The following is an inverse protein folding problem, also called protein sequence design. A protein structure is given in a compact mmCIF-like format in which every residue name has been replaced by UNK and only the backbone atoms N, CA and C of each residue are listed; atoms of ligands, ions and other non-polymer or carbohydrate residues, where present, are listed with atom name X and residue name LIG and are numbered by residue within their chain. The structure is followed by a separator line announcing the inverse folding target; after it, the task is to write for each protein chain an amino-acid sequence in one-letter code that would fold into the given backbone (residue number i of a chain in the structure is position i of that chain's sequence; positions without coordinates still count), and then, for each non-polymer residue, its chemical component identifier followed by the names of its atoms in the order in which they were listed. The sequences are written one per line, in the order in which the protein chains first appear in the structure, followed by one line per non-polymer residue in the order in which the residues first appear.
data_IF_848197993119
#
_entry.id   IF_848197993119
#
_cell.length_a   1.000
_cell.length_b   1.000
_cell.length_c   1.000
_cell.angle_alpha   90.00
_cell.angle_beta   90.00
_cell.angle_gamma   90.00
#
_symmetry.space_group_name_H-M   'P 1'
#
loop_
_entity.id
_entity.type
_entity.pdbx_description
1 polymer ?
#
# COMPACT_ATOMS: atom_id res chain seq x y z
N UNK A 1 24.57 16.30 12.37
CA UNK A 1 23.87 14.95 11.30
C UNK A 1 22.13 14.41 12.11
N UNK A 2 22.34 14.45 13.31
CA UNK A 2 21.50 13.60 14.03
C UNK A 2 19.27 14.25 13.53
N UNK A 3 19.92 15.61 13.60
CA UNK A 3 18.52 16.16 13.41
C UNK A 3 18.12 15.80 11.60
N UNK A 4 19.06 15.80 10.83
CA UNK A 4 18.43 15.64 9.47
C UNK A 4 18.00 14.03 9.44
N UNK A 5 18.62 13.28 9.98
CA UNK A 5 17.83 11.53 10.18
C UNK A 5 16.38 11.36 10.97
N UNK A 6 16.33 12.50 12.35
CA UNK A 6 14.64 12.45 12.62
C UNK A 6 13.78 13.10 11.72
N UNK A 7 14.23 14.81 10.93
CA UNK A 7 13.14 14.62 9.50
C UNK A 7 12.64 13.53 8.54
N UNK A 8 14.15 13.00 8.67
CA UNK A 8 13.62 12.19 7.67
C UNK A 8 12.54 10.59 7.97
N UNK A 9 13.08 10.66 9.31
CA UNK A 9 12.63 9.58 10.29
C UNK A 9 10.44 9.86 10.45
N UNK A 10 10.67 11.32 10.66
CA UNK A 10 9.20 11.96 10.81
C UNK A 10 8.13 11.77 9.67
N UNK A 11 8.94 11.91 8.39
CA UNK A 11 8.69 11.94 6.83
C UNK A 11 8.17 10.61 7.10
N UNK A 12 9.19 9.53 7.02
CA UNK A 12 8.97 7.99 7.29
C UNK A 12 7.64 7.46 7.73
N UNK A 13 7.10 8.64 8.80
CA UNK A 13 5.82 7.88 10.04
C UNK A 13 4.78 8.51 9.58
N UNK A 14 5.16 9.76 8.84
CA UNK A 14 3.66 10.51 8.26
C UNK A 14 3.22 9.70 6.85
N UNK A 15 3.92 9.69 5.94
CA UNK A 15 4.07 8.55 4.94
C UNK A 15 3.44 7.11 5.46
N UNK A 16 3.54 6.01 6.63
CA UNK A 16 3.55 5.54 6.59
C UNK A 16 1.96 5.36 7.52
N UNK A 17 1.53 6.42 8.12
CA UNK A 17 0.32 6.59 8.49
C UNK A 17 -0.56 7.00 7.63
N UNK A 18 -0.21 8.06 6.67
CA UNK A 18 -1.33 8.62 5.58
C UNK A 18 -1.50 7.52 4.12
N UNK A 19 -0.36 6.54 4.26
CA UNK A 19 -1.03 5.47 3.29
C UNK A 19 -2.06 3.97 4.18
N UNK A 20 -1.28 4.34 5.44
CA UNK A 20 -2.81 3.11 6.27
C UNK A 20 -4.16 3.53 6.43
N UNK A 21 -4.02 5.17 6.42
CA UNK A 21 -5.54 6.09 6.46
C UNK A 21 -6.03 5.73 4.98
N UNK A 22 -5.21 5.79 4.05
CA UNK A 22 -5.33 5.18 2.54
C UNK A 22 -6.36 3.83 2.29
N UNK A 23 -5.39 3.06 3.04
CA UNK A 23 -6.02 1.54 2.97
C UNK A 23 -7.17 1.33 3.64
N UNK A 24 -7.59 1.86 4.62
CA UNK A 24 -8.71 2.17 5.21
C UNK A 24 -9.55 2.79 4.99
N UNK A 25 -9.80 3.95 4.44
CA UNK A 25 -10.50 4.80 3.91
C UNK A 25 -10.82 4.34 2.14
N UNK A 26 -10.42 4.16 1.05
CA UNK A 26 -10.56 3.94 -0.22
C UNK A 26 -10.27 2.31 -0.02
N UNK A 27 -11.42 1.70 0.18
CA UNK A 27 -11.96 0.14 -0.18
C UNK A 27 -11.64 -0.71 -1.05
N UNK A 28 -11.48 0.34 -2.14
CA UNK A 28 -11.25 -0.27 -3.64
C UNK A 28 -9.75 -0.40 -3.64
N UNK A 29 -8.65 0.34 -2.35
CA UNK A 29 -7.21 0.69 -3.03
C UNK A 29 -6.86 -0.97 -3.44
N UNK A 30 -6.16 -0.86 -4.48
CA UNK A 30 -5.52 -1.48 -5.13
C UNK A 30 -3.82 -2.36 -4.64
N UNK A 31 -3.98 -3.62 -4.68
CA UNK A 31 -2.81 -4.21 -3.60
C UNK A 31 -1.11 -3.65 -3.61
N UNK A 32 -0.99 -2.74 -4.69
CA UNK A 32 0.21 -2.43 -4.86
C UNK A 32 0.58 -1.20 -3.74
N UNK A 33 -0.76 -0.83 -3.48
CA UNK A 33 -1.10 0.72 -2.65
C UNK A 33 -0.74 -0.26 -1.11
N UNK A 34 -1.27 -1.75 -1.17
CA UNK A 34 -1.83 -1.60 -0.11
C UNK A 34 -0.48 -2.14 0.78
N UNK A 35 0.61 -2.95 -0.01
CA UNK A 35 1.83 -3.57 -0.07
C UNK A 35 3.08 -2.25 -0.04
N UNK A 36 2.43 -0.87 -0.44
CA UNK A 36 3.31 0.23 -0.35
C UNK A 36 3.30 0.98 1.29
N UNK A 37 1.96 0.61 1.68
CA UNK A 37 1.38 0.61 3.05
C UNK A 37 1.94 -0.24 4.24
N UNK A 38 1.93 -1.26 4.12
CA UNK A 38 2.63 -2.19 4.36
C UNK A 38 4.47 -2.13 4.50
N UNK A 39 5.10 -1.83 3.46
CA UNK A 39 6.12 -1.85 3.63
C UNK A 39 6.63 -0.41 4.32
N UNK A 40 5.85 0.95 4.25
CA UNK A 40 6.30 2.26 5.07
C UNK A 40 6.01 1.73 6.59
N UNK A 41 4.99 1.65 6.83
CA UNK A 41 4.71 0.56 8.30
C UNK A 41 5.82 -0.11 8.71
N UNK A 42 5.94 -1.30 8.12
CA UNK A 42 7.22 -2.04 8.63
C UNK A 42 8.66 -1.31 8.73
N UNK A 43 9.00 -0.52 7.80
CA UNK A 43 10.08 0.24 8.08
C UNK A 43 10.09 1.33 9.15
N UNK A 44 9.11 1.92 8.99
CA UNK A 44 8.71 2.80 10.64
C UNK A 44 9.04 2.29 11.58
N UNK A 45 8.43 0.94 11.86
CA UNK A 45 8.85 0.29 13.09
C UNK A 45 10.11 -0.29 13.52
N UNK A 46 10.67 -0.92 12.16
CA UNK A 46 11.57 -1.67 12.38
C UNK A 46 12.87 -0.45 12.53
N UNK A 47 12.81 1.04 12.41
CA UNK A 47 13.59 1.74 12.05
C UNK A 47 13.75 2.43 13.98
N UNK A 48 12.58 2.37 14.23
CA UNK A 48 11.90 2.92 15.98
C UNK A 48 12.27 1.96 16.79
N UNK A 49 12.11 0.60 16.99
CA UNK A 49 12.60 -0.51 17.82
C UNK A 49 13.84 -0.72 17.69
N UNK A 50 14.38 -0.78 16.51
CA UNK A 50 15.89 -1.45 16.21
C UNK A 50 17.20 -0.46 16.83
N UNK A 51 16.57 0.71 17.02
CA UNK A 51 17.45 1.53 17.25
C UNK A 51 18.53 2.06 15.88
N UNK A 52 18.01 1.50 14.59
CA UNK A 52 18.77 1.56 13.44
C UNK A 52 18.92 3.34 13.56
N UNK A 53 20.10 4.02 12.89
CA UNK A 53 20.19 4.98 12.71
C UNK A 53 19.66 5.78 11.68
N UNK A 54 18.64 6.70 12.57
CA UNK A 54 17.56 7.41 11.46
C UNK A 54 17.95 7.87 10.23
N UNK A 55 19.56 8.38 10.45
CA UNK A 55 19.44 8.37 8.75
C UNK A 55 18.81 7.73 7.42
N UNK A 56 18.95 5.96 7.77
CA UNK A 56 18.59 4.98 7.09
C UNK A 56 17.31 5.80 6.46
N UNK A 57 16.12 6.66 7.09
CA UNK A 57 14.52 6.90 6.68
C UNK A 57 14.96 7.84 5.11
N UNK A 58 16.00 7.81 4.79
CA UNK A 58 16.30 8.96 3.86
C UNK A 58 16.45 7.71 2.37
N UNK A 59 16.75 6.78 2.36
CA UNK A 59 16.83 5.59 1.50
C UNK A 59 15.53 4.87 1.29
N UNK A 60 14.98 4.84 2.82
CA UNK A 60 14.27 4.17 2.86
C UNK A 60 12.87 4.64 2.09
N UNK A 61 12.61 6.07 2.33
CA UNK A 61 11.10 6.42 1.24
C UNK A 61 11.43 6.58 -0.07
N UNK A 62 13.09 6.14 -0.95
CA UNK A 62 12.48 6.69 -2.56
C UNK A 62 12.98 4.81 -2.75
N UNK A 63 13.23 3.98 -1.45
CA UNK A 63 12.95 2.58 -1.89
C UNK A 63 11.55 2.10 -1.93
N UNK A 64 10.46 3.09 -1.03
CA UNK A 64 9.37 2.57 -1.02
C UNK A 64 8.63 2.89 -1.72
N UNK A 65 8.85 3.77 -3.07
CA UNK A 65 8.18 3.97 -4.37
C UNK A 65 8.37 2.72 -5.47
N UNK A 66 9.95 2.36 -4.99
CA UNK A 66 10.60 1.59 -5.70
C UNK A 66 9.64 0.40 -5.76
N UNK A 67 9.69 -0.17 -4.23
CA UNK A 67 9.17 -1.27 -4.07
C UNK A 67 7.35 -1.09 -4.73
N UNK A 68 6.40 -0.12 -4.54
CA UNK A 68 5.73 -0.15 -5.17
C UNK A 68 5.65 -0.32 -6.05
N UNK A 69 6.40 0.21 -7.41
CA UNK A 69 6.57 0.02 -8.45
C UNK A 69 6.88 -1.54 -9.09
N UNK A 70 7.09 -2.18 -8.35
CA UNK A 70 8.28 -3.54 -8.44
C UNK A 70 6.88 -4.63 -8.10
N UNK A 71 5.92 -4.44 -6.87
CA UNK A 71 5.06 -4.61 -6.86
C UNK A 71 4.00 -4.73 -7.98
N UNK A 72 3.82 -3.36 -8.09
CA UNK A 72 2.74 -3.17 -9.68
C UNK A 72 3.65 -4.27 -10.79
N UNK A 73 4.79 -4.15 -11.30
CA UNK A 73 5.30 -4.89 -12.01
C UNK A 73 5.19 -6.52 -11.98
N UNK A 74 4.96 -7.11 -10.71
CA UNK A 74 5.17 -8.11 -10.31
C UNK A 74 3.57 -8.23 -10.81
N UNK A 75 2.44 -7.55 -10.16
CA UNK A 75 1.23 -8.11 -10.52
C UNK A 75 0.82 -7.97 -12.11
N UNK A 76 1.24 -7.46 -12.67
CA UNK A 76 1.05 -7.18 -14.28
C UNK A 76 1.65 -8.67 -14.86
N UNK A 77 2.81 -8.89 -14.50
CA UNK A 77 3.62 -9.82 -15.03
C UNK A 77 3.29 -11.56 -14.65
N UNK A 78 1.89 -11.37 -13.60
CA UNK A 78 1.28 -12.66 -13.45
C UNK A 78 2.41 -13.68 -13.11
N UNK A 79 3.64 -13.13 -13.02
CA UNK A 79 4.55 -14.27 -12.08
C UNK A 79 3.01 -15.39 -10.82
N UNK A 80 2.83 -16.59 -10.99
CA UNK A 80 1.91 -17.19 -10.31
C UNK A 80 2.61 -17.03 -8.75
N UNK A 81 3.76 -17.23 -8.22
CA UNK A 81 3.97 -17.38 -6.92
C UNK A 81 4.05 -16.26 -6.38
N UNK A 82 5.04 -15.37 -6.87
CA UNK A 82 4.93 -14.46 -6.43
C UNK A 82 3.89 -13.27 -6.25
N UNK A 83 2.61 -13.46 -7.41
CA UNK A 83 1.85 -12.82 -7.18
C UNK A 83 0.80 -13.53 -5.75
N UNK A 84 0.84 -14.66 -5.45
CA UNK A 84 0.35 -15.26 -4.67
C UNK A 84 0.62 -14.67 -3.63
N UNK A 85 2.00 -14.69 -3.25
CA UNK A 85 2.47 -14.14 -1.83
C UNK A 85 2.53 -12.73 -1.45
N UNK A 86 2.58 -11.67 -2.63
CA UNK A 86 1.69 -10.46 -2.77
C UNK A 86 0.36 -9.96 -1.99
N UNK A 87 -0.29 -11.10 -3.03
CA UNK A 87 -1.56 -10.96 -2.55
C UNK A 87 -2.59 -11.65 -0.62
N UNK A 88 -1.69 -12.82 -0.65
CA UNK A 88 -1.82 -13.14 1.04
C UNK A 88 -1.29 -11.73 1.65
N UNK A 89 -0.05 -11.42 1.78
CA UNK A 89 0.17 -10.15 2.42
C UNK A 89 -0.48 -9.38 2.47
N UNK A 90 -1.13 -8.92 1.53
CA UNK A 90 -2.14 -7.35 0.99
C UNK A 90 -3.27 -7.65 2.29
N UNK A 91 -3.79 -9.16 1.26
CA UNK A 91 -5.02 -9.57 2.01
C UNK A 91 -5.43 -9.35 3.77
N UNK A 92 -3.46 -10.40 4.00
CA UNK A 92 -3.44 -10.25 5.62
C UNK A 92 -3.94 -8.84 6.27
N UNK A 93 -2.61 -8.14 5.78
CA UNK A 93 -2.60 -6.37 6.48
C UNK A 93 -3.67 -5.55 6.07
N UNK A 94 -4.04 -5.88 5.02
CA UNK A 94 -5.61 -5.20 4.91
C UNK A 94 -6.66 -5.18 6.30
N UNK A 95 -6.38 -6.95 5.98
CA UNK A 95 -7.63 -7.41 7.20
C UNK A 95 -7.17 -6.88 8.58
N UNK A 96 -6.39 -6.64 8.76
CA UNK A 96 -5.73 -5.73 9.93
C UNK A 96 -6.07 -4.32 10.14
N UNK A 97 -5.63 -3.83 9.36
CA UNK A 97 -6.08 -2.28 9.51
C UNK A 97 -7.33 -1.71 9.38
N UNK A 98 -8.50 -2.66 8.22
CA UNK A 98 -9.96 -2.61 8.66
C UNK A 98 -10.92 -3.19 9.66
N UNK A 99 -10.13 -3.45 10.36
CA UNK A 99 -10.59 -4.10 11.66
C UNK A 99 -12.38 -3.72 11.82
N UNK A 100 -13.32 -3.87 11.92
CA UNK A 100 -14.50 -3.46 12.40
C UNK A 100 -14.82 -2.79 11.13
N UNK A 101 -14.95 -2.97 9.67
CA UNK A 101 -15.12 -2.82 8.85
C UNK A 101 -15.74 -3.80 8.25
N UNK A 102 -16.99 -4.21 7.67
CA UNK A 102 -18.18 -5.00 7.32
C UNK A 102 -17.49 -5.22 5.63
N UNK A 103 -17.34 -6.48 5.80
CA UNK A 103 -16.80 -7.05 4.78
C UNK A 103 -17.57 -6.74 3.27
N UNK A 104 -18.88 -7.13 3.48
CA UNK A 104 -19.98 -6.95 2.17
C UNK A 104 -19.46 -5.50 2.00
N UNK A 105 -19.48 -4.09 2.98
CA UNK A 105 -18.83 -2.87 2.39
C UNK A 105 -17.50 -3.18 1.62
N UNK A 106 -16.84 -3.51 1.76
CA UNK A 106 -15.53 -3.76 1.03
C UNK A 106 -15.78 -4.47 -0.67
N UNK A 107 -16.34 -5.65 -0.24
CA UNK A 107 -16.75 -6.34 -1.72
C UNK A 107 -17.67 -5.36 -2.47
N UNK A 108 -18.60 -4.45 -1.96
CA UNK A 108 -19.37 -3.64 -2.91
C UNK A 108 -18.72 -2.60 -3.33
N UNK A 109 -17.68 -2.00 -2.79
CA UNK A 109 -16.62 -1.06 -3.13
C UNK A 109 -15.82 -1.54 -4.16
N UNK A 110 -15.55 -2.69 -4.00
CA UNK A 110 -14.22 -3.35 -4.73
C UNK A 110 -15.18 -3.56 -6.16
N UNK A 111 -16.21 -4.30 -6.37
CA UNK A 111 -17.08 -4.22 -7.38
C UNK A 111 -17.45 -2.89 -8.30
N UNK A 112 -18.10 -2.09 -7.56
CA UNK A 112 -18.21 -0.93 -7.68
C UNK A 112 -16.92 -0.39 -9.23
N UNK A 113 -15.80 -0.27 -8.25
CA UNK A 113 -14.46 0.27 -8.71
C UNK A 113 -14.17 -0.70 -9.94
N UNK A 114 -14.31 -1.59 -10.15
CA UNK A 114 -14.16 -2.86 -11.39
C UNK A 114 -15.18 -2.34 -12.39
N UNK A 115 -16.48 -2.39 -12.30
CA UNK A 115 -17.17 -2.02 -12.75
C UNK A 115 -17.38 -0.70 -13.64
N UNK A 116 -16.82 0.33 -12.72
CA UNK A 116 -16.17 1.72 -13.81
C UNK A 116 -15.23 1.74 -14.12
N UNK A 117 -14.09 0.92 -14.06
CA UNK A 117 -12.93 0.65 -14.48
C UNK A 117 -13.31 -0.18 -16.10
N UNK A 118 -14.26 -0.84 -16.16
CA UNK A 118 -15.13 -1.29 -17.55
C UNK A 118 -15.86 -0.68 -18.49
N UNK A 119 -16.70 0.17 -17.65
CA UNK A 119 -17.48 1.36 -18.47
C UNK A 119 -16.70 2.38 -19.14
N UNK A 120 -15.30 2.67 -17.93
CA UNK A 120 -14.65 3.85 -19.08
C UNK A 120 -13.97 3.22 -19.80
N UNK A 121 -13.72 2.16 -20.09
CA UNK A 121 -13.10 1.16 -21.17
C UNK A 121 -13.78 1.13 -22.30
N UNK A 122 -15.02 0.78 -22.24
CA UNK A 122 -15.76 0.40 -23.16
C UNK A 122 -16.29 2.08 -24.08
N UNK A 123 -16.09 1.76 -25.46
CA UNK A 123 -16.50 3.13 -25.53
C UNK A 123 -18.19 3.47 -25.81
N UNK A 124 -18.69 4.51 -25.54
CA UNK A 124 -20.10 4.75 -25.44
C UNK A 124 -21.18 3.75 -26.25
N UNK A 125 -21.98 3.22 -25.40
CA UNK A 125 -23.22 2.58 -26.32
C UNK A 125 -23.79 3.70 -26.72
N UNK A 126 -24.02 4.22 -28.05
CA UNK A 126 -25.05 5.30 -28.74
C UNK A 126 -25.95 4.53 -28.81
N UNK A 127 -26.97 4.89 -28.18
CA UNK A 127 -28.25 4.49 -27.86
C UNK A 127 -29.09 5.75 -28.77
#
# INVERSE_FOLDING_TARGET
MQILGYIGYAILIFFALTWMLGVRVKLGAGLSVIMGALFFMVAAILLGVLGINKLHSWWLLPSGFIFNVLCTFILTSRIPLLYSLVKILGSVYARIIRIGIPSEKIKAVQYADVVETIESVLPPKDH
#
